data_IF_163593442125
#
_entry.id   IF_163593442125
#
_cell.length_a   1.000
_cell.length_b   1.000
_cell.length_c   1.000
_cell.angle_alpha   90.00
_cell.angle_beta   90.00
_cell.angle_gamma   90.00
#
_symmetry.space_group_name_H-M   'P 1'
#
loop_
_entity.id
_entity.type
_entity.pdbx_description
1 polymer ?
#
# COMPACT_ATOMS: atom_id res chain seq x y z
N UNK A 1 1.83 15.97 -3.49
CA UNK A 1 0.28 15.37 -4.01
C UNK A 1 0.35 14.48 -5.01
N UNK A 2 0.02 13.43 -4.99
CA UNK A 2 0.06 12.28 -6.21
C UNK A 2 -0.61 12.35 -7.59
N UNK A 3 -2.16 12.45 -6.98
CA UNK A 3 -2.97 12.41 -7.97
C UNK A 3 -4.11 13.54 -7.65
N UNK A 4 -4.75 14.14 -8.56
CA UNK A 4 -5.94 15.00 -8.57
C UNK A 4 -7.16 14.58 -9.20
N UNK A 5 -7.81 13.54 -9.09
CA UNK A 5 -8.69 13.08 -10.07
C UNK A 5 -9.66 14.19 -10.56
N UNK A 6 -10.52 14.79 -9.67
CA UNK A 6 -11.05 15.79 -9.47
C UNK A 6 -11.16 16.86 -10.85
N UNK A 7 -9.73 17.21 -10.72
CA UNK A 7 -8.94 17.84 -11.79
C UNK A 7 -9.25 17.27 -13.27
N UNK A 8 -8.80 15.86 -13.33
CA UNK A 8 -9.04 15.29 -15.05
C UNK A 8 -10.31 14.47 -15.34
N UNK A 9 -11.34 15.59 -14.39
CA UNK A 9 -12.75 15.35 -14.64
C UNK A 9 -13.83 14.29 -13.95
N UNK A 10 -12.72 13.72 -13.02
CA UNK A 10 -13.62 12.64 -12.27
C UNK A 10 -15.04 13.47 -11.35
N UNK A 11 -16.15 12.94 -11.26
CA UNK A 11 -17.11 13.16 -10.40
C UNK A 11 -17.15 13.02 -8.94
N UNK A 12 -16.69 11.67 -9.03
CA UNK A 12 -16.20 11.63 -7.18
C UNK A 12 -15.34 11.01 -7.22
N UNK A 13 -14.49 11.09 -5.98
CA UNK A 13 -12.96 10.67 -5.44
C UNK A 13 -13.50 9.69 -4.48
N UNK A 14 -13.05 8.55 -3.98
CA UNK A 14 -12.95 7.69 -2.93
C UNK A 14 -11.88 7.35 -2.44
N UNK A 15 -11.70 7.39 -1.20
CA UNK A 15 -10.70 7.32 -0.69
C UNK A 15 -10.98 6.26 0.71
N UNK A 16 -10.15 4.76 0.79
CA UNK A 16 -9.42 4.34 2.05
C UNK A 16 -9.18 4.85 2.73
N UNK A 17 -9.39 6.53 3.41
CA UNK A 17 -8.58 6.91 4.66
C UNK A 17 -7.90 6.44 5.47
N UNK A 18 -8.13 5.01 5.95
CA UNK A 18 -7.50 4.11 6.70
C UNK A 18 -5.53 3.63 5.91
N UNK A 19 -5.13 4.16 4.99
CA UNK A 19 -4.07 4.00 4.58
C UNK A 19 -3.46 5.17 4.59
N UNK A 20 -2.65 5.53 3.85
CA UNK A 20 -1.85 6.75 3.53
C UNK A 20 -2.29 8.33 4.09
N UNK A 21 -4.00 8.74 4.34
CA UNK A 21 -4.53 9.86 4.96
C UNK A 21 -4.43 9.51 6.37
N UNK A 22 -4.80 8.58 7.00
CA UNK A 22 -4.38 8.39 8.32
C UNK A 22 -3.11 8.17 8.73
N UNK A 23 -2.41 7.07 8.13
CA UNK A 23 -1.33 6.88 7.92
C UNK A 23 -0.30 6.20 8.93
N UNK A 24 -1.32 6.07 10.09
CA UNK A 24 -0.64 5.35 11.07
C UNK A 24 -0.98 4.08 11.49
N UNK A 25 -2.01 3.06 10.63
CA UNK A 25 -2.36 2.11 11.13
C UNK A 25 -3.25 2.19 12.45
N UNK A 26 -4.04 3.19 12.52
CA UNK A 26 -5.10 3.16 13.88
C UNK A 26 -6.40 3.80 13.74
N UNK A 27 -6.63 4.05 12.39
CA UNK A 27 -8.01 4.28 11.92
C UNK A 27 -8.48 3.97 11.07
N UNK A 28 -9.76 2.92 10.92
CA UNK A 28 -10.41 2.63 9.77
C UNK A 28 -11.44 4.06 8.97
N UNK A 29 -11.09 4.44 8.02
CA UNK A 29 -11.61 5.67 7.50
C UNK A 29 -11.80 5.42 6.01
N UNK A 30 -13.32 6.07 5.84
CA UNK A 30 -13.82 6.06 4.34
C UNK A 30 -13.35 7.60 3.98
N UNK A 31 -13.45 8.29 2.91
CA UNK A 31 -13.38 9.45 2.29
C UNK A 31 -14.19 9.49 1.18
N UNK A 32 -15.48 10.40 0.57
CA UNK A 32 -15.51 10.34 -0.45
C UNK A 32 -15.59 11.83 -0.57
N UNK A 33 -15.04 12.53 -1.94
CA UNK A 33 -15.16 14.24 -2.15
C UNK A 33 -15.74 13.76 -3.50
N UNK A 34 -16.52 14.51 -3.50
CA UNK A 34 -17.71 14.80 -5.23
C UNK A 34 -17.45 16.05 -5.35
N UNK A 35 -17.75 16.16 -7.01
CA UNK A 35 -17.77 17.51 -7.60
C UNK A 35 -19.01 18.44 -7.56
N UNK A 36 -18.69 19.68 -6.72
CA UNK A 36 -20.28 20.69 -7.00
C UNK A 36 -21.04 20.06 -5.61
N UNK A 37 -22.16 20.92 -5.29
CA UNK A 37 -22.72 20.96 -4.55
C UNK A 37 -24.13 20.14 -4.26
N UNK A 38 -24.53 19.74 -5.68
CA UNK A 38 -25.50 18.60 -5.85
C UNK A 38 -25.12 17.44 -5.46
N UNK A 39 -24.30 16.67 -6.11
CA UNK A 39 -23.76 15.13 -5.70
C UNK A 39 -23.36 14.76 -4.53
N UNK A 40 -22.83 16.11 -3.67
CA UNK A 40 -22.55 16.40 -1.89
C UNK A 40 -23.66 15.95 -1.18
N UNK A 41 -24.74 16.67 -1.84
CA UNK A 41 -25.77 17.03 -0.71
C UNK A 41 -26.93 15.52 -1.06
N UNK A 42 -26.50 14.66 -2.16
CA UNK A 42 -27.31 13.23 -2.44
C UNK A 42 -26.50 12.49 -1.43
N UNK A 43 -24.78 12.16 -1.44
CA UNK A 43 -24.01 11.17 -0.62
C UNK A 43 -24.28 11.99 0.89
N UNK A 44 -24.61 13.16 1.19
CA UNK A 44 -25.02 13.26 2.37
C UNK A 44 -26.34 13.10 2.98
N UNK A 45 -27.17 12.77 1.98
CA UNK A 45 -28.57 11.98 1.95
C UNK A 45 -28.25 10.54 2.62
N UNK A 46 -27.49 9.90 2.22
CA UNK A 46 -27.16 8.56 2.04
C UNK A 46 -26.71 8.23 2.97
N UNK A 47 -25.75 9.00 3.06
CA UNK A 47 -24.81 8.34 4.40
C UNK A 47 -25.46 8.43 5.53
N UNK A 48 -26.18 9.69 5.54
CA UNK A 48 -27.03 10.24 7.12
C UNK A 48 -28.27 9.04 7.18
N UNK A 49 -29.04 8.71 5.93
CA UNK A 49 -29.74 7.84 6.12
C UNK A 49 -29.37 5.97 6.46
N UNK A 50 -28.40 5.90 5.48
CA UNK A 50 -27.86 4.34 6.20
C UNK A 50 -26.72 4.16 7.48
N UNK A 51 -26.52 5.84 8.04
CA UNK A 51 -25.92 6.04 9.09
C UNK A 51 -23.99 5.44 9.23
N UNK A 52 -23.57 5.71 7.78
CA UNK A 52 -22.09 5.37 7.81
C UNK A 52 -21.19 6.53 8.41
N UNK A 53 -21.46 6.89 9.68
CA UNK A 53 -20.50 7.84 9.84
C UNK A 53 -19.78 7.51 10.59
N UNK A 54 -18.43 8.34 10.57
CA UNK A 54 -16.99 8.29 11.11
C UNK A 54 -17.37 8.85 12.63
N UNK A 55 -16.52 8.31 13.60
CA UNK A 55 -16.53 8.24 14.89
C UNK A 55 -15.43 9.65 15.06
N UNK A 56 -16.01 10.60 16.15
CA UNK A 56 -15.15 12.13 15.86
C UNK A 56 -13.71 11.34 16.40
N UNK A 57 -13.51 10.69 16.94
CA UNK A 57 -11.94 10.44 17.71
C UNK A 57 -11.62 9.86 16.28
N UNK A 58 -11.74 8.81 15.72
CA UNK A 58 -10.77 8.46 14.28
C UNK A 58 -11.09 9.54 13.54
N UNK A 59 -11.87 10.61 13.28
CA UNK A 59 -11.92 11.52 12.55
C UNK A 59 -10.18 12.48 12.80
N UNK A 60 -10.47 12.85 14.65
CA UNK A 60 -9.07 13.17 15.10
C UNK A 60 -8.32 12.86 14.60
N UNK A 61 -7.65 11.48 14.71
CA UNK A 61 -6.58 10.43 14.67
C UNK A 61 -6.74 10.86 13.26
N UNK A 62 -7.63 10.80 12.03
CA UNK A 62 -7.62 10.93 10.69
C UNK A 62 -6.86 12.63 10.39
N UNK A 63 -7.51 13.66 10.99
CA UNK A 63 -6.95 15.28 10.98
C UNK A 63 -5.49 15.26 11.34
N UNK A 64 -5.18 15.04 12.74
CA UNK A 64 -3.92 14.29 13.17
C UNK A 64 -2.65 13.73 12.04
N UNK A 65 -3.09 12.76 11.56
CA UNK A 65 -2.56 12.49 10.54
C UNK A 65 -1.84 13.02 9.35
N UNK A 66 -3.16 13.53 8.74
CA UNK A 66 -3.17 14.50 7.41
C UNK A 66 -2.13 15.33 7.83
N UNK A 67 -1.53 16.41 8.86
CA UNK A 67 -0.71 16.77 9.12
C UNK A 67 0.69 16.77 8.49
N UNK A 68 0.76 15.67 8.46
CA UNK A 68 2.41 14.78 8.29
C UNK A 68 2.50 14.10 6.82
N UNK A 69 1.10 14.09 5.95
CA UNK A 69 0.82 13.45 5.16
C UNK A 69 1.86 14.04 4.13
N UNK A 70 2.02 15.08 3.73
CA UNK A 70 2.83 15.53 2.71
C UNK A 70 4.81 15.15 2.77
N UNK A 71 4.96 15.26 4.20
CA UNK A 71 6.42 14.64 4.45
C UNK A 71 6.59 12.92 4.72
N UNK A 72 5.48 12.42 4.97
CA UNK A 72 5.47 10.89 5.07
C UNK A 72 5.57 10.42 3.14
N UNK A 73 4.62 11.06 2.35
CA UNK A 73 4.50 10.81 1.52
C UNK A 73 5.57 10.93 0.21
N UNK A 74 6.65 12.05 0.44
CA UNK A 74 7.96 12.58 0.50
C UNK A 74 8.84 11.47 0.76
N UNK A 75 9.23 10.88 1.50
CA UNK A 75 9.64 9.80 1.99
C UNK A 75 9.62 8.44 1.62
N UNK A 76 8.43 8.31 1.61
CA UNK A 76 7.75 6.87 0.97
C UNK A 76 7.96 6.76 -0.32
N UNK A 77 7.97 7.86 -1.50
CA UNK A 77 7.98 8.21 -2.61
C UNK A 77 9.86 7.77 -2.83
N UNK A 78 10.46 8.34 -2.13
CA UNK A 78 11.68 8.38 -1.99
C UNK A 78 12.43 6.92 -1.89
N UNK A 79 11.79 6.28 -0.37
CA UNK A 79 12.42 5.13 -0.36
C UNK A 79 11.61 4.18 -1.10
N UNK A 80 10.84 4.34 -1.73
CA UNK A 80 10.01 3.20 -2.68
C UNK A 80 10.53 2.98 -4.44
N UNK A 81 11.44 4.88 -4.35
CA UNK A 81 11.92 4.55 -5.64
C UNK A 81 13.65 3.81 -5.42
N UNK A 82 13.86 4.22 -4.34
CA UNK A 82 15.06 3.44 -4.10
C UNK A 82 15.37 2.00 -3.62
N UNK A 83 14.49 1.63 -3.46
CA UNK A 83 13.83 0.07 -2.92
C UNK A 83 13.75 -0.90 -4.65
N UNK A 84 12.77 0.15 -5.13
CA UNK A 84 12.92 -0.30 -6.47
C UNK A 84 13.59 -0.64 -7.79
N UNK A 85 14.59 0.52 -7.31
CA UNK A 85 16.11 0.11 -8.33
C UNK A 85 17.26 -1.00 -7.89
N UNK A 86 17.46 -0.49 -6.20
CA UNK A 86 17.66 -2.02 -5.39
C UNK A 86 17.44 -3.48 -5.86
N UNK A 87 15.75 -3.65 -5.57
CA UNK A 87 15.44 -5.01 -5.91
C UNK A 87 15.29 -5.47 -7.50
N UNK A 88 15.90 -4.33 -8.76
CA UNK A 88 16.01 -5.58 -9.93
C UNK A 88 17.59 -5.45 -9.80
N UNK A 89 18.95 -5.32 -8.99
CA UNK A 89 19.88 -5.76 -8.87
C UNK A 89 19.73 -7.01 -8.43
N UNK A 90 18.96 -7.43 -7.56
CA UNK A 90 18.90 -8.57 -7.02
C UNK A 90 18.82 -10.05 -8.10
N UNK A 91 19.33 -10.88 -8.05
CA UNK A 91 18.95 -11.92 -8.83
C UNK A 91 18.53 -13.04 -8.74
N UNK A 92 17.55 -12.63 -7.15
CA UNK A 92 16.32 -13.44 -6.60
C UNK A 92 15.14 -12.95 -7.28
N UNK A 93 15.28 -11.75 -7.80
CA UNK A 93 14.20 -10.85 -8.27
C UNK A 93 13.80 -11.40 -9.25
N UNK A 94 12.78 -11.74 -10.36
CA UNK A 94 12.61 -11.37 -11.47
C UNK A 94 12.03 -10.36 -11.93
N UNK A 95 10.82 -9.68 -12.03
CA UNK A 95 10.18 -8.32 -12.05
C UNK A 95 9.90 -7.32 -11.03
N UNK A 96 10.30 -6.01 -11.02
CA UNK A 96 9.77 -5.25 -10.39
C UNK A 96 8.72 -4.01 -11.17
N UNK A 97 7.54 -3.97 -10.09
CA UNK A 97 6.30 -3.22 -10.92
C UNK A 97 6.56 -2.34 -9.73
N UNK A 98 7.01 -0.94 -10.52
CA UNK A 98 7.03 0.42 -9.91
C UNK A 98 6.28 1.75 -11.09
N UNK A 99 5.22 2.40 -10.78
CA UNK A 99 5.03 3.40 -11.31
C UNK A 99 5.69 4.63 -11.44
N UNK A 100 7.13 4.36 -10.35
CA UNK A 100 7.27 5.88 -10.22
C UNK A 100 7.16 6.90 -9.60
N UNK A 101 6.07 6.59 -8.42
CA UNK A 101 5.10 7.48 -7.54
C UNK A 101 4.70 6.72 -6.61
N UNK A 102 4.70 7.41 -5.39
CA UNK A 102 4.30 6.33 -4.29
C UNK A 102 4.92 5.83 -3.51
N UNK A 103 4.35 4.99 -2.34
CA UNK A 103 4.88 4.01 -1.65
C UNK A 103 5.01 2.67 -1.73
N UNK A 104 4.25 2.64 -3.24
CA UNK A 104 3.39 1.53 -3.29
C UNK A 104 4.50 0.47 -4.37
N UNK A 105 5.13 -0.64 -4.53
CA UNK A 105 5.64 -1.13 -5.30
C UNK A 105 5.39 -3.27 -5.37
N UNK A 106 5.50 -3.66 -6.48
CA UNK A 106 5.39 -5.11 -6.03
C UNK A 106 7.02 -5.16 -7.28
N UNK A 107 6.96 -6.98 -6.91
CA UNK A 107 8.33 -7.65 -7.02
C UNK A 107 7.91 -9.08 -6.72
N UNK A 108 8.35 -9.60 -8.51
CA UNK A 108 8.13 -11.14 -7.96
C UNK A 108 9.56 -11.60 -7.67
N UNK A 109 9.74 -12.84 -7.05
CA UNK A 109 10.57 -14.13 -6.95
C UNK A 109 11.17 -14.63 -7.70
N UNK A 110 12.41 -15.15 -8.50
CA UNK A 110 12.50 -16.21 -9.40
C UNK A 110 11.85 -17.29 -9.00
N UNK A 111 11.39 -18.22 -7.76
CA UNK A 111 10.78 -19.48 -7.34
C UNK A 111 9.64 -19.14 -6.74
N UNK A 112 9.04 -19.60 -6.51
CA UNK A 112 7.82 -19.51 -5.88
C UNK A 112 7.86 -20.36 -4.34
N UNK A 113 8.88 -21.61 -4.08
CA UNK A 113 9.19 -22.45 -3.43
C UNK A 113 10.06 -20.92 -2.14
N UNK A 114 10.57 -20.13 -2.67
CA UNK A 114 11.20 -19.34 -1.64
C UNK A 114 11.01 -18.07 -1.18
N UNK A 115 9.14 -17.95 -1.37
CA UNK A 115 8.10 -16.78 -1.14
C UNK A 115 7.98 -16.98 0.64
N UNK A 116 7.76 -18.50 1.15
CA UNK A 116 7.68 -18.95 2.52
C UNK A 116 9.35 -18.46 3.47
N UNK A 117 10.13 -18.99 3.20
CA UNK A 117 11.34 -18.79 3.39
C UNK A 117 11.77 -16.90 3.34
N UNK A 118 11.32 -16.81 2.47
CA UNK A 118 11.82 -14.94 2.63
C UNK A 118 10.92 -14.17 3.47
N UNK A 119 9.20 -14.39 3.39
CA UNK A 119 8.89 -13.72 4.23
C UNK A 119 8.78 -13.82 5.93
N UNK A 120 9.71 -15.54 6.11
CA UNK A 120 10.25 -15.91 7.89
C UNK A 120 11.26 -14.85 7.86
N UNK A 121 11.86 -14.36 6.99
CA UNK A 121 13.27 -14.25 7.34
C UNK A 121 13.63 -12.40 7.28
N UNK A 122 12.71 -12.08 6.56
CA UNK A 122 11.97 -10.38 6.89
C UNK A 122 12.11 -10.19 8.45
N UNK A 123 12.78 -9.17 8.95
CA UNK A 123 12.70 -8.87 10.65
C UNK A 123 12.46 -7.35 10.79
N UNK A 124 12.71 -6.57 10.28
CA UNK A 124 12.40 -4.88 9.81
C UNK A 124 10.95 -4.66 9.32
N UNK A 125 10.63 -5.56 8.16
CA UNK A 125 9.53 -5.39 7.21
C UNK A 125 8.53 -6.23 7.84
N UNK A 126 7.25 -5.78 8.23
CA UNK A 126 6.48 -6.70 8.87
C UNK A 126 5.71 -7.30 7.37
N UNK A 127 5.17 -9.24 8.24
CA UNK A 127 4.31 -9.51 6.75
C UNK A 127 2.60 -9.26 7.64
N UNK A 128 2.48 -8.08 7.04
CA UNK A 128 1.13 -8.45 7.26
C UNK A 128 0.00 -7.42 6.59
N UNK A 129 -1.31 -7.76 6.40
CA UNK A 129 -2.44 -7.14 5.57
C UNK A 129 -2.25 -5.40 5.96
N UNK A 130 -2.76 -4.50 5.18
CA UNK A 130 -2.63 -2.87 5.34
C UNK A 130 -1.45 -2.61 4.17
N UNK A 131 -1.69 -1.19 3.97
CA UNK A 131 -0.54 -0.45 3.17
C UNK A 131 -0.45 1.31 4.09
N UNK A 132 0.61 1.84 3.49
CA UNK A 132 0.36 3.11 3.58
C UNK A 132 0.34 4.04 5.01
N UNK A 133 0.91 3.14 5.84
CA UNK A 133 1.05 3.48 7.54
C UNK A 133 2.95 3.93 7.25
N UNK A 134 3.17 4.36 8.63
CA UNK A 134 4.62 4.65 8.92
C UNK A 134 5.79 3.59 8.55
N UNK A 135 5.20 2.82 8.86
CA UNK A 135 5.57 1.17 8.80
C UNK A 135 5.99 0.36 7.56
N UNK A 136 7.24 -0.13 7.22
CA UNK A 136 7.60 -0.88 6.04
C UNK A 136 6.48 -2.34 6.11
N UNK A 137 5.58 -2.92 4.92
CA UNK A 137 4.63 -3.83 5.17
C UNK A 137 4.21 -4.75 3.65
N UNK A 138 5.39 -5.99 3.71
CA UNK A 138 5.08 -7.06 2.91
C UNK A 138 3.69 -7.91 2.76
N UNK A 139 2.95 -8.00 1.56
CA UNK A 139 1.53 -8.83 1.29
C UNK A 139 2.37 -10.16 0.38
N UNK A 140 1.56 -10.88 0.50
CA UNK A 140 1.78 -11.82 -0.42
C UNK A 140 0.01 -12.27 -0.92
N UNK A 141 -0.24 -11.46 -1.79
CA UNK A 141 -1.65 -11.41 -2.82
C UNK A 141 -2.10 -12.95 -2.87
N UNK A 142 -1.33 -13.50 -3.46
CA UNK A 142 -2.15 -15.12 -3.63
C UNK A 142 -2.67 -16.05 -2.28
N UNK A 143 -2.37 -15.55 -1.27
CA UNK A 143 -2.98 -16.46 0.37
C UNK A 143 -3.35 -15.52 1.63
N UNK A 144 -3.43 -14.25 0.72
CA UNK A 144 -4.07 -12.76 1.95
C UNK A 144 -5.14 -12.17 0.65
N UNK A 145 -4.89 -11.13 0.13
CA UNK A 145 -6.17 -10.36 -0.39
C UNK A 145 -6.59 -10.74 -1.31
N UNK A 146 -6.27 -11.59 -2.12
CA UNK A 146 -7.04 -12.57 -3.65
C UNK A 146 -7.09 -13.76 -3.21
N UNK A 147 -7.46 -14.64 -2.27
CA UNK A 147 -7.11 -15.82 -1.43
C UNK A 147 -8.60 -16.53 -2.36
N UNK A 148 -9.45 -15.57 -2.90
CA UNK A 148 -11.08 -16.07 -2.69
C UNK A 148 -11.08 -16.08 -4.23
N UNK A 149 -9.99 -15.85 -5.08
CA UNK A 149 -9.86 -15.32 -6.82
C UNK A 149 -9.40 -17.28 -7.15
N UNK A 150 -10.02 -18.05 -7.52
CA UNK A 150 -9.22 -18.94 -8.83
C UNK A 150 -7.98 -18.52 -9.53
N UNK A 151 -7.11 -19.87 -8.79
CA UNK A 151 -5.91 -19.19 -9.93
C UNK A 151 -5.56 -18.77 -10.89
N UNK A 152 -6.24 -19.97 -11.84
CA UNK A 152 -6.34 -19.18 -13.11
C UNK A 152 -6.58 -17.75 -13.56
N UNK A 153 -7.53 -17.30 -12.55
CA UNK A 153 -8.04 -16.05 -12.83
C UNK A 153 -7.01 -14.83 -12.39
N UNK A 154 -6.41 -15.36 -10.98
CA UNK A 154 -5.30 -14.87 -10.63
C UNK A 154 -4.36 -13.95 -11.26
N UNK A 155 -3.74 -15.12 -12.12
CA UNK A 155 -2.47 -15.83 -12.86
C UNK A 155 -2.95 -15.16 -14.03
N UNK A 156 -4.03 -15.39 -14.67
CA UNK A 156 -4.37 -13.75 -15.76
C UNK A 156 -4.81 -12.72 -15.72
N UNK A 157 -4.68 -12.19 -14.43
CA UNK A 157 -4.66 -10.95 -13.94
C UNK A 157 -3.03 -9.97 -13.40
N UNK A 158 -2.45 -11.13 -13.60
CA UNK A 158 -1.09 -11.13 -13.12
C UNK A 158 -0.54 -11.07 -12.05
N UNK A 159 -1.27 -11.59 -11.13
CA UNK A 159 -1.24 -11.80 -9.58
C UNK A 159 -0.99 -13.54 -9.66
N UNK A 160 0.43 -13.45 -9.90
CA UNK A 160 1.40 -14.99 -9.47
C UNK A 160 1.41 -15.18 -8.28
N UNK A 161 2.10 -16.59 -8.00
CA UNK A 161 2.04 -17.42 -6.99
C UNK A 161 3.91 -16.48 -6.18
N UNK A 162 4.68 -16.31 -6.92
CA UNK A 162 5.89 -15.52 -6.94
C UNK A 162 5.60 -14.21 -6.25
N UNK A 163 4.33 -13.59 -6.61
CA UNK A 163 4.06 -11.67 -6.37
C UNK A 163 3.96 -11.52 -5.04
N UNK A 164 5.25 -10.85 -4.99
CA UNK A 164 4.86 -9.71 -3.57
C UNK A 164 4.77 -8.73 -3.86
N UNK A 165 3.74 -7.83 -2.83
CA UNK A 165 3.29 -6.44 -2.74
C UNK A 165 4.00 -5.70 -1.53
N UNK A 166 4.45 -4.36 -1.90
CA UNK A 166 5.54 -3.77 -0.81
C UNK A 166 4.89 -2.44 -0.90
N UNK A 167 4.21 -2.28 0.55
CA UNK A 167 4.22 -0.95 1.52
C UNK A 167 5.25 -0.40 1.61
N UNK A 168 6.23 0.56 0.99
CA UNK A 168 7.27 0.72 1.58
C UNK A 168 7.19 1.72 2.29
N UNK A 169 7.46 2.00 3.71
CA UNK A 169 7.56 2.67 5.03
C UNK A 169 8.18 3.97 5.08
N UNK A 170 8.25 4.66 5.86
CA UNK A 170 9.20 5.68 6.63
C UNK A 170 10.73 5.36 7.16
N UNK A 171 10.73 4.74 7.64
CA UNK A 171 12.62 3.55 7.82
C UNK A 171 13.38 4.41 7.31
N UNK A 172 14.54 4.43 7.66
CA UNK A 172 16.25 4.51 6.84
C UNK A 172 16.11 3.51 5.81
N UNK A 173 16.59 3.71 4.47
CA UNK A 173 16.34 3.22 3.70
C UNK A 173 17.63 2.31 3.41
N UNK A 174 18.62 2.43 3.94
CA UNK A 174 19.84 1.19 3.84
C UNK A 174 19.17 0.25 5.09
N UNK A 175 18.41 0.83 6.13
CA UNK A 175 17.92 -0.75 6.98
C UNK A 175 16.72 -1.30 6.49
N UNK A 176 16.29 -0.84 5.40
CA UNK A 176 15.07 -1.45 4.90
C UNK A 176 15.77 -2.42 3.58
N UNK A 177 16.51 -1.85 2.60
CA UNK A 177 17.96 -2.24 2.45
C UNK A 177 18.50 -3.59 2.90
N UNK A 178 18.75 -3.36 3.57
CA UNK A 178 19.97 -4.43 4.76
C UNK A 178 18.97 -5.61 5.30
N UNK A 179 17.58 -5.25 5.26
CA UNK A 179 16.65 -6.81 5.70
C UNK A 179 16.20 -7.53 4.80
N UNK A 180 16.42 -6.71 3.62
CA UNK A 180 15.66 -7.32 2.25
C UNK A 180 16.80 -8.34 1.91
N UNK A 181 18.08 -7.54 1.95
CA UNK A 181 19.33 -8.65 1.65
C UNK A 181 19.70 -9.64 2.33
N UNK A 182 19.68 -9.11 3.56
CA UNK A 182 19.62 -10.39 4.83
C UNK A 182 18.47 -11.65 4.22
N UNK A 183 17.58 -11.30 4.01
CA UNK A 183 16.52 -12.37 4.15
C UNK A 183 16.67 -13.07 2.40
N UNK A 184 17.02 -12.49 1.42
CA UNK A 184 17.75 -13.12 0.08
C UNK A 184 18.88 -13.91 0.38
N UNK A 185 19.52 -13.63 1.16
CA UNK A 185 20.62 -14.48 1.02
C UNK A 185 20.37 -16.27 2.49
N UNK A 186 19.18 -16.25 3.05
CA UNK A 186 18.74 -16.98 3.40
C UNK A 186 17.82 -18.23 2.06
N UNK A 187 17.73 -17.49 1.02
CA UNK A 187 17.07 -18.03 -0.18
C UNK A 187 18.23 -19.46 -1.29
N UNK A 188 17.80 -20.32 -0.42
CA UNK A 188 18.99 -21.58 -1.22
C UNK A 188 18.06 -22.25 -2.56
#
# INVERSE_FOLDING_TARGET
MLSRPLDLGADVVIHSGTKYIAGHNDALVGLIVAKGQELCDRIAYIQNGAGAVLSPFDSWLTIRGMKTLSLRMKRHQENAQAIAEFLKDQPQVESVLYPNKGGMLSFRLQDEAWVNTFLKSIKLITFAESLGGTESFITYPATQTHMDIPESERVARGITNTLLRFSVGIEDVEDIKADLLQAFANLK
#
